data_IF_937320978440
#
_entry.id   IF_937320978440
#
_cell.length_a   1.000
_cell.length_b   1.000
_cell.length_c   1.000
_cell.angle_alpha   90.00
_cell.angle_beta   90.00
_cell.angle_gamma   90.00
#
_symmetry.space_group_name_H-M   'P 1'
#
loop_
_entity.id
_entity.type
_entity.pdbx_description
1 polymer ?
#
# COMPACT_ATOMS: atom_id res chain seq x y z
N UNK A 1 -4.75 22.41 16.56
CA UNK A 1 -3.69 21.73 16.96
C UNK A 1 -3.10 21.23 15.51
N UNK A 2 -4.22 20.33 14.49
CA UNK A 2 -3.14 20.16 13.32
C UNK A 2 -3.24 20.50 12.23
N UNK A 3 -3.47 21.92 12.43
CA UNK A 3 -3.76 23.10 10.97
C UNK A 3 -2.48 23.76 10.72
N UNK A 4 -1.82 24.07 11.55
CA UNK A 4 -0.46 24.91 11.94
C UNK A 4 0.83 23.60 10.97
N UNK A 5 0.80 22.75 11.40
CA UNK A 5 1.79 21.83 11.49
C UNK A 5 1.67 21.13 9.77
N UNK A 6 0.49 21.06 9.09
CA UNK A 6 0.07 20.44 7.78
C UNK A 6 0.30 21.77 6.76
N UNK A 7 0.30 23.24 7.02
CA UNK A 7 0.66 24.28 6.61
C UNK A 7 2.21 24.24 6.55
N UNK A 8 3.18 24.25 7.40
CA UNK A 8 4.51 24.16 7.42
C UNK A 8 5.02 23.28 6.82
N UNK A 9 4.05 22.06 6.70
CA UNK A 9 4.74 21.09 5.47
C UNK A 9 4.26 21.71 4.10
N UNK A 10 3.64 22.71 3.95
CA UNK A 10 3.16 22.37 2.64
C UNK A 10 4.60 23.81 1.82
N UNK A 11 4.32 24.63 3.01
CA UNK A 11 5.59 25.86 3.20
C UNK A 11 6.86 24.98 2.68
N UNK A 12 7.31 24.22 3.03
CA UNK A 12 8.57 23.28 2.83
C UNK A 12 9.17 23.09 1.86
N UNK A 13 7.40 22.09 1.11
CA UNK A 13 7.76 21.37 -0.39
C UNK A 13 7.79 22.30 -1.54
N UNK A 14 6.66 24.01 -0.92
CA UNK A 14 7.09 25.31 -2.23
C UNK A 14 8.44 25.79 -1.89
N UNK A 15 8.96 25.74 -1.08
CA UNK A 15 10.39 26.42 -0.41
C UNK A 15 11.37 25.48 -1.44
N UNK A 16 10.99 23.92 -1.33
CA UNK A 16 11.95 23.37 -1.94
C UNK A 16 12.09 23.09 -3.41
N UNK A 17 10.66 23.37 -3.84
CA UNK A 17 10.27 23.81 -5.35
C UNK A 17 10.83 24.97 -5.84
N UNK A 18 10.92 25.78 -4.96
CA UNK A 18 11.09 27.23 -5.77
C UNK A 18 12.89 27.24 -5.34
N UNK A 19 13.65 26.46 -4.62
CA UNK A 19 15.26 26.27 -4.82
C UNK A 19 15.84 25.23 -5.39
N UNK A 20 14.25 24.79 -6.54
CA UNK A 20 15.70 23.45 -7.58
C UNK A 20 15.65 22.21 -6.38
N UNK A 21 14.85 22.46 -5.34
CA UNK A 21 15.56 20.98 -4.92
C UNK A 21 14.37 19.80 -4.99
N UNK A 22 13.86 19.18 -5.86
CA UNK A 22 12.98 18.44 -6.44
C UNK A 22 13.24 16.75 -5.68
N UNK A 23 14.12 16.71 -5.47
CA UNK A 23 14.54 15.63 -4.52
C UNK A 23 13.65 15.48 -3.27
N UNK A 24 14.21 17.06 -2.48
CA UNK A 24 13.66 17.04 -1.03
C UNK A 24 12.35 17.36 -1.44
N UNK A 25 11.40 17.84 -2.18
CA UNK A 25 9.99 17.85 -2.80
C UNK A 25 9.84 16.54 -2.38
N UNK A 26 9.97 15.60 -3.07
CA UNK A 26 9.95 13.81 -3.63
C UNK A 26 9.71 13.39 -1.86
N UNK A 27 10.54 13.84 -1.32
CA UNK A 27 11.08 12.95 0.35
C UNK A 27 9.32 13.74 1.11
N UNK A 28 9.82 14.91 1.39
CA UNK A 28 8.72 15.27 2.04
C UNK A 28 7.47 14.74 1.58
N UNK A 29 7.07 14.51 0.30
CA UNK A 29 5.80 14.64 -0.09
C UNK A 29 5.62 12.96 0.08
N UNK A 30 6.03 12.04 -0.25
CA UNK A 30 6.32 10.62 0.37
C UNK A 30 6.29 10.33 1.81
N UNK A 31 6.74 11.19 2.52
CA UNK A 31 6.58 11.08 3.53
C UNK A 31 5.27 11.09 4.21
N UNK A 32 4.44 12.40 3.24
CA UNK A 32 3.19 12.66 3.61
C UNK A 32 2.03 11.15 3.07
N UNK A 33 2.36 10.19 2.44
CA UNK A 33 1.89 9.11 1.67
C UNK A 33 1.75 8.23 2.07
N UNK A 34 2.48 8.05 3.84
CA UNK A 34 2.54 7.07 4.65
C UNK A 34 1.55 6.68 5.44
N UNK A 35 0.26 7.73 5.33
CA UNK A 35 -0.57 7.73 6.72
C UNK A 35 -1.60 6.28 5.52
N UNK A 36 -2.54 6.29 6.17
CA UNK A 36 -3.83 5.25 5.58
C UNK A 36 -4.66 5.75 4.87
N UNK A 37 -4.79 7.09 5.38
CA UNK A 37 -6.12 7.89 4.26
C UNK A 37 -5.27 8.32 2.78
N UNK A 38 -6.00 8.06 2.41
CA UNK A 38 -5.57 8.33 0.95
C UNK A 38 -5.99 10.29 0.41
N UNK A 39 -5.17 11.14 -0.22
CA UNK A 39 -4.69 12.16 -0.21
C UNK A 39 -4.58 12.60 -1.58
N UNK A 40 -5.58 12.73 -2.31
CA UNK A 40 -5.35 13.08 -3.89
C UNK A 40 -4.82 14.47 -3.93
N UNK A 41 -4.60 15.23 -3.39
CA UNK A 41 -3.90 16.66 -3.37
C UNK A 41 -2.46 16.08 -3.77
N UNK A 42 -1.95 15.19 -2.07
CA UNK A 42 -0.83 14.82 -2.14
C UNK A 42 -0.01 14.21 -3.42
N UNK A 43 -0.83 13.15 -3.90
CA UNK A 43 -0.92 12.71 -4.90
C UNK A 43 -0.62 13.23 -6.42
N UNK A 44 -1.64 15.00 -7.09
CA UNK A 44 -0.90 15.46 -7.64
C UNK A 44 0.43 15.92 -7.48
N UNK A 45 0.87 16.49 -6.36
CA UNK A 45 1.79 17.43 -6.13
C UNK A 45 2.97 16.34 -6.32
N UNK A 46 2.71 15.05 -5.74
CA UNK A 46 3.80 14.50 -5.90
C UNK A 46 3.80 13.78 -7.73
N UNK A 47 3.26 14.00 -8.39
CA UNK A 47 3.03 13.53 -9.41
C UNK A 47 3.82 14.39 -10.59
N UNK A 48 3.72 15.69 -9.62
CA UNK A 48 3.67 16.85 -10.52
C UNK A 48 5.48 17.09 -10.45
N UNK A 49 5.87 16.91 -9.02
CA UNK A 49 7.59 16.87 -8.81
C UNK A 49 7.96 15.60 -9.90
N UNK A 50 7.73 14.46 -9.55
CA UNK A 50 8.28 13.78 -10.21
C UNK A 50 8.40 13.44 -12.21
N UNK A 51 7.42 14.16 -12.08
CA UNK A 51 6.83 14.65 -13.74
C UNK A 51 8.28 15.76 -14.04
N UNK A 52 8.52 16.70 -13.38
CA UNK A 52 9.73 17.60 -13.73
C UNK A 52 11.47 16.98 -13.60
N UNK A 53 11.36 15.94 -12.44
CA UNK A 53 12.17 15.00 -12.76
C UNK A 53 12.74 14.20 -13.44
N UNK A 54 11.82 14.08 -14.93
CA UNK A 54 11.78 13.19 -15.81
C UNK A 54 11.68 11.82 -15.78
N UNK A 55 10.78 11.33 -14.03
CA UNK A 55 10.62 10.04 -13.97
C UNK A 55 8.98 9.85 -14.29
N UNK A 56 8.35 9.53 -15.88
CA UNK A 56 7.26 9.57 -16.07
C UNK A 56 6.68 8.56 -15.78
N UNK A 57 7.04 7.20 -15.70
CA UNK A 57 6.61 5.98 -15.10
C UNK A 57 5.92 6.44 -14.13
N UNK A 58 6.74 6.69 -12.77
CA UNK A 58 6.12 6.60 -11.30
C UNK A 58 5.46 8.43 -11.73
N UNK A 59 5.23 9.07 -12.57
CA UNK A 59 4.52 10.32 -12.01
C UNK A 59 3.03 9.67 -12.77
N UNK A 60 3.09 9.49 -13.33
CA UNK A 60 1.59 9.13 -14.21
C UNK A 60 0.99 7.79 -13.17
N UNK A 61 1.10 7.41 -12.44
CA UNK A 61 0.57 6.74 -11.35
C UNK A 61 -0.06 7.41 -10.02
N UNK A 62 0.76 8.66 -9.86
CA UNK A 62 0.41 9.31 -9.18
C UNK A 62 -0.42 10.66 -9.35
N UNK A 63 -0.53 10.89 -10.62
CA UNK A 63 -1.32 11.56 -11.38
C UNK A 63 -2.73 10.86 -11.69
N UNK A 64 -2.32 9.81 -12.23
CA UNK A 64 -3.74 9.27 -12.48
C UNK A 64 -4.43 8.85 -11.35
N UNK A 65 -3.90 8.69 -10.02
CA UNK A 65 -4.57 8.45 -8.76
C UNK A 65 -5.63 9.93 -7.92
N UNK A 66 -4.49 10.89 -8.38
CA UNK A 66 -4.62 12.41 -8.03
C UNK A 66 -6.56 12.67 -8.82
N UNK A 67 -6.65 11.88 -9.70
CA UNK A 67 -8.02 12.48 -10.56
C UNK A 67 -8.10 13.40 -11.48
N UNK A 68 -6.93 14.50 -11.48
CA UNK A 68 -6.47 15.63 -12.49
C UNK A 68 -6.13 15.23 -13.44
N UNK A 69 -7.00 15.91 -14.85
CA UNK A 69 -6.78 15.64 -15.93
C UNK A 69 -6.04 16.62 -16.66
N UNK A 70 -4.39 17.45 -16.56
CA UNK A 70 -4.08 18.06 -17.24
C UNK A 70 -3.71 17.21 -18.71
N UNK A 71 -3.49 18.73 -19.69
CA UNK A 71 -2.59 17.84 -20.62
C UNK A 71 -0.91 17.70 -21.05
N UNK A 72 -0.46 18.34 -20.07
CA UNK A 72 0.71 17.83 -19.32
C UNK A 72 0.95 16.78 -18.70
N UNK A 73 -0.06 16.52 -17.97
CA UNK A 73 0.02 14.78 -17.38
C UNK A 73 -0.26 13.69 -18.37
N UNK A 74 -1.22 13.74 -19.59
CA UNK A 74 -1.53 12.87 -20.56
C UNK A 74 -1.12 11.54 -20.85
N UNK A 75 0.38 11.98 -21.11
CA UNK A 75 1.49 11.17 -21.36
C UNK A 75 1.71 10.66 -20.53
N UNK A 76 2.59 11.13 -19.17
CA UNK A 76 2.90 10.28 -17.80
C UNK A 76 1.52 9.44 -17.55
N UNK A 77 0.27 9.43 -17.43
CA UNK A 77 -0.54 8.48 -17.04
C UNK A 77 -0.99 7.62 -18.54
N UNK A 78 -1.08 7.80 -19.07
CA UNK A 78 -1.33 6.76 -20.80
C UNK A 78 -0.09 5.34 -20.75
N UNK A 79 1.26 6.31 -20.16
CA UNK A 79 2.35 4.95 -20.53
C UNK A 79 2.34 4.98 -18.74
N UNK A 80 1.88 5.01 -17.66
CA UNK A 80 1.40 4.44 -16.77
C UNK A 80 0.11 2.99 -16.82
N UNK A 81 -0.97 3.44 -17.44
CA UNK A 81 -2.08 2.83 -17.69
C UNK A 81 -1.72 1.80 -18.68
N UNK A 82 -1.09 2.45 -19.83
CA UNK A 82 -0.63 1.19 -20.83
C UNK A 82 0.05 -0.15 -20.24
N UNK A 83 1.36 0.69 -19.29
CA UNK A 83 2.17 -0.62 -19.07
C UNK A 83 1.59 -1.42 -17.96
N UNK A 84 0.15 -1.16 -17.15
CA UNK A 84 0.04 -1.73 -16.14
C UNK A 84 -1.53 -2.44 -16.48
N UNK A 85 -2.17 -1.83 -17.34
CA UNK A 85 -3.17 -2.48 -17.93
C UNK A 85 -3.23 -4.03 -19.04
N UNK A 86 -2.16 -4.21 -19.27
CA UNK A 86 -1.72 -5.22 -20.35
C UNK A 86 -2.38 -6.52 -20.00
N UNK A 87 -1.54 -6.65 -18.23
CA UNK A 87 -2.48 -8.40 -17.68
C UNK A 87 -3.63 -8.09 -16.74
N UNK A 88 -4.27 -7.08 -17.32
CA UNK A 88 -5.77 -7.05 -17.25
C UNK A 88 -5.86 -6.01 -15.26
N UNK A 89 -7.02 -5.48 -15.12
CA UNK A 89 -7.15 -4.61 -13.98
C UNK A 89 -6.68 -4.93 -13.15
N UNK A 90 -6.51 -6.48 -12.61
CA UNK A 90 -5.79 -6.81 -11.50
C UNK A 90 -4.06 -6.48 -11.00
N UNK A 91 -3.68 -5.95 -12.57
CA UNK A 91 -2.10 -5.69 -12.74
C UNK A 91 -2.22 -4.10 -12.51
N UNK A 92 -2.94 -4.10 -12.76
CA UNK A 92 -2.84 -1.50 -12.83
C UNK A 92 -3.70 -1.76 -11.04
N UNK A 93 -4.62 -2.30 -10.55
CA UNK A 93 -4.68 -2.34 -8.99
C UNK A 93 -3.38 -2.27 -8.26
N UNK A 94 -2.72 -3.58 -8.51
CA UNK A 94 -1.91 -4.33 -8.09
C UNK A 94 -0.58 -2.93 -7.94
N UNK A 95 -0.52 -2.04 -8.71
CA UNK A 95 0.85 -1.15 -8.74
C UNK A 95 0.27 0.11 -7.63
N UNK A 96 -1.05 0.59 -7.39
CA UNK A 96 -1.23 1.29 -6.48
C UNK A 96 -0.64 1.08 -5.27
N UNK A 97 -0.35 2.47 -4.47
CA UNK A 97 0.09 2.44 -3.33
C UNK A 97 -0.56 1.69 -2.06
N UNK A 98 -0.58 1.45 -0.74
CA UNK A 98 -1.31 0.65 0.02
C UNK A 98 -2.92 1.84 0.08
N UNK A 99 -2.60 2.72 0.29
CA UNK A 99 -3.65 4.02 0.75
C UNK A 99 -4.67 4.29 0.11
N UNK A 100 -4.46 3.90 -1.20
CA UNK A 100 -5.14 4.27 -2.71
C UNK A 100 -5.91 2.94 -3.01
N UNK A 101 -5.34 1.36 -2.40
CA UNK A 101 -5.82 0.00 -2.67
C UNK A 101 -6.93 0.30 -1.35
N UNK A 102 -6.88 0.65 -0.44
CA UNK A 102 -7.54 0.38 0.72
C UNK A 102 -8.42 1.71 0.58
N UNK A 103 -8.36 2.24 0.09
CA UNK A 103 -9.73 3.73 -0.20
C UNK A 103 -11.30 2.37 -0.70
N UNK A 104 -12.07 3.23 -0.29
CA UNK A 104 -13.61 2.89 -0.52
C UNK A 104 -13.53 3.34 -2.18
N UNK A 105 -14.30 3.44 -2.86
CA UNK A 105 -14.82 4.03 -4.30
C UNK A 105 -15.27 5.13 -4.14
N UNK A 106 -16.25 5.08 -3.21
CA UNK A 106 -16.28 6.35 -2.65
C UNK A 106 -15.45 7.68 -1.87
N UNK A 107 -14.12 7.48 -1.56
CA UNK A 107 -13.04 8.29 -1.53
C UNK A 107 -12.51 8.69 -2.12
N UNK A 108 -12.38 7.90 -3.97
CA UNK A 108 -11.80 7.83 -5.01
C UNK A 108 -12.18 9.30 -5.70
N UNK A 109 -11.59 10.14 -6.24
CA UNK A 109 -11.76 11.23 -7.17
C UNK A 109 -12.84 10.43 -8.00
N UNK A 110 -14.21 11.20 -8.70
CA UNK A 110 -14.83 10.83 -9.84
C UNK A 110 -14.37 10.51 -10.96
N UNK A 111 -13.09 11.32 -11.30
CA UNK A 111 -12.53 10.89 -12.74
C UNK A 111 -11.66 9.40 -12.39
N UNK A 112 -11.10 9.41 -11.17
CA UNK A 112 -10.34 8.12 -11.24
C UNK A 112 -11.42 6.74 -10.99
N UNK A 113 -12.82 7.14 -10.40
CA UNK A 113 -13.84 5.99 -10.87
C UNK A 113 -14.11 5.72 -12.11
N UNK A 114 -14.67 6.98 -13.01
CA UNK A 114 -14.81 6.50 -14.25
C UNK A 114 -13.79 5.83 -14.97
N UNK A 115 -12.37 6.17 -14.70
CA UNK A 115 -11.40 5.46 -15.47
C UNK A 115 -11.25 3.90 -15.50
N UNK A 116 -11.64 4.08 -13.83
CA UNK A 116 -11.11 2.54 -13.29
C UNK A 116 -12.44 1.63 -14.18
N UNK A 117 -13.87 2.06 -14.08
CA UNK A 117 -14.96 1.51 -14.54
C UNK A 117 -14.99 1.30 -15.93
N UNK A 118 -14.16 2.43 -16.53
CA UNK A 118 -13.68 2.25 -18.45
C UNK A 118 -12.81 1.24 -18.54
N UNK A 119 -11.68 0.75 -17.74
CA UNK A 119 -11.00 -0.38 -17.49
C UNK A 119 -11.33 -1.70 -16.81
N UNK A 120 -12.28 -1.44 -16.41
CA UNK A 120 -13.58 -3.06 -16.11
C UNK A 120 -13.08 -3.13 -14.82
N UNK A 121 -12.45 -2.21 -14.09
CA UNK A 121 -12.03 -2.67 -12.66
C UNK A 121 -13.23 -2.67 -11.59
N UNK A 122 -13.59 -3.80 -11.09
CA UNK A 122 -15.30 -3.80 -10.45
C UNK A 122 -15.34 -3.03 -9.04
N UNK A 123 -16.88 -2.48 -9.06
CA UNK A 123 -16.91 -1.44 -7.93
C UNK A 123 -16.26 -2.17 -6.64
N UNK A 124 -16.20 -1.59 -5.77
CA UNK A 124 -15.07 -2.00 -4.31
C UNK A 124 -16.44 -1.44 -3.36
N UNK A 125 -17.51 -2.30 -2.66
CA UNK A 125 -18.90 -1.75 -1.69
C UNK A 125 -17.67 -1.36 -0.54
N UNK A 126 -18.65 -0.06 -0.21
CA UNK A 126 -17.70 0.43 1.00
C UNK A 126 -17.74 0.22 2.00
N UNK A 127 -18.30 -1.25 2.26
CA UNK A 127 -18.37 -2.16 3.44
C UNK A 127 -16.97 -3.21 3.43
N UNK A 128 -15.93 -2.67 3.46
CA UNK A 128 -14.54 -3.30 3.66
C UNK A 128 -13.56 -2.73 5.06
N UNK A 129 -14.68 -2.19 5.44
CA UNK A 129 -14.30 -1.45 7.01
C UNK A 129 -14.13 -2.61 8.35
N UNK A 130 -15.32 -2.94 8.21
CA UNK A 130 -16.46 -3.92 9.39
C UNK A 130 -15.29 -4.67 9.66
N UNK A 131 -14.56 -5.84 8.57
CA UNK A 131 -13.72 -6.66 9.02
C UNK A 131 -12.47 -6.65 9.87
N UNK A 132 -12.13 -5.51 9.92
CA UNK A 132 -10.74 -4.95 10.44
C UNK A 132 -10.86 -4.76 11.77
N UNK A 133 -12.33 -3.89 12.04
CA UNK A 133 -12.76 -3.29 13.56
C UNK A 133 -13.39 -4.95 14.44
N UNK A 134 -14.01 -5.34 13.55
CA UNK A 134 -14.45 -6.75 14.46
C UNK A 134 -13.03 -7.25 14.44
N UNK A 135 -12.28 -7.52 13.81
CA UNK A 135 -10.67 -8.52 14.43
C UNK A 135 -9.94 -7.92 15.67
N UNK A 136 -10.23 -6.59 16.12
CA UNK A 136 -9.59 -5.38 16.49
C UNK A 136 -9.64 -4.88 18.24
N UNK A 137 -11.26 -5.55 18.74
CA UNK A 137 -11.18 -5.63 20.00
C UNK A 137 -11.82 -7.07 20.63
N UNK A 138 -11.31 -7.41 22.10
CA UNK A 138 -10.91 -8.46 22.29
C UNK A 138 -11.72 -9.26 23.03
N UNK A 139 -11.98 -10.07 23.06
CA UNK A 139 -12.49 -11.04 24.28
C UNK A 139 -10.86 -11.24 25.56
N UNK A 140 -11.13 -10.52 25.90
CA UNK A 140 -10.39 -10.26 27.26
C UNK A 140 -11.15 -11.26 27.92
N UNK A 141 -10.70 -11.94 29.22
CA UNK A 141 -10.91 -12.67 30.85
C UNK A 141 -11.00 -13.97 30.49
N UNK A 142 -9.73 -15.11 30.51
CA UNK A 142 -10.06 -15.35 32.21
C UNK A 142 -8.12 -15.71 32.26
N UNK A 143 -7.60 -15.64 33.24
CA UNK A 143 -6.61 -15.82 33.83
C UNK A 143 -6.07 -17.37 33.92
N UNK A 144 -5.40 -18.17 33.61
CA UNK A 144 -4.64 -19.37 34.37
C UNK A 144 -3.44 -19.56 33.69
N UNK A 145 -1.99 -19.96 34.70
CA UNK A 145 -0.45 -20.21 33.60
C UNK A 145 -0.73 -21.31 33.34
N UNK A 146 0.26 -21.70 32.08
CA UNK A 146 -0.46 -23.39 31.53
C UNK A 146 0.70 -23.13 30.11
N UNK A 147 1.94 -23.14 29.85
CA UNK A 147 2.13 -23.35 28.90
C UNK A 147 1.79 -25.03 28.91
N UNK A 148 1.27 -25.28 27.46
CA UNK A 148 1.03 -26.88 27.02
C UNK A 148 1.85 -26.72 25.63
N UNK A 149 2.14 -27.91 24.90
CA UNK A 149 1.71 -28.80 23.65
C UNK A 149 2.79 -28.04 22.77
N UNK A 150 4.21 -27.79 22.85
CA UNK A 150 5.02 -28.37 21.98
C UNK A 150 5.88 -29.11 22.42
N UNK A 151 5.62 -30.55 22.71
CA UNK A 151 6.95 -31.54 21.63
C UNK A 151 6.93 -32.96 21.99
N UNK A 152 5.72 -33.67 21.17
CA UNK A 152 5.12 -35.22 21.39
C UNK A 152 6.41 -35.91 20.21
N UNK A 153 7.27 -34.69 18.78
CA UNK A 153 7.58 -35.83 18.16
C UNK A 153 8.83 -35.90 17.78
N UNK A 154 9.36 -35.79 19.01
CA UNK A 154 10.92 -35.79 18.74
C UNK A 154 11.16 -37.16 19.63
N UNK A 155 10.69 -37.32 20.85
CA UNK A 155 10.94 -38.23 21.57
C UNK A 155 10.31 -40.04 20.89
N UNK A 156 9.51 -40.08 20.03
CA UNK A 156 8.95 -41.24 19.03
C UNK A 156 10.29 -42.00 18.52
N UNK A 157 10.85 -40.72 17.36
CA UNK A 157 12.43 -41.34 16.91
C UNK A 157 13.84 -41.45 17.32
N UNK A 158 13.64 -40.77 18.18
CA UNK A 158 14.53 -41.07 19.33
C UNK A 158 14.93 -42.29 20.35
N UNK A 159 13.80 -43.08 20.30
CA UNK A 159 13.70 -44.31 21.16
C UNK A 159 13.22 -45.19 19.87
N UNK A 160 12.93 -45.25 18.87
CA UNK A 160 12.96 -45.78 17.30
C UNK A 160 14.59 -46.33 16.97
N UNK A 161 15.23 -45.47 17.10
CA UNK A 161 16.80 -45.40 16.56
C UNK A 161 17.48 -46.10 17.73
N UNK A 162 17.51 -45.76 18.61
CA UNK A 162 18.11 -46.64 19.80
C UNK A 162 17.17 -47.72 19.96
N UNK A 163 16.16 -48.55 19.92
CA UNK A 163 16.16 -49.57 20.28
C UNK A 163 16.66 -50.74 18.49
N UNK A 164 16.78 -49.83 17.60
CA UNK A 164 17.23 -50.39 15.90
C UNK A 164 19.01 -51.18 16.24
N UNK A 165 19.56 -49.79 16.85
CA UNK A 165 20.82 -49.74 17.37
C UNK A 165 21.22 -50.92 18.05
N UNK A 166 20.42 -51.34 19.52
CA UNK A 166 20.26 -52.03 20.66
C UNK A 166 20.18 -53.62 19.47
N UNK A 167 19.21 -53.66 18.81
CA UNK A 167 18.97 -54.81 18.65
C UNK A 167 19.96 -55.26 16.99
N UNK A 168 20.43 -54.60 16.45
CA UNK A 168 21.94 -54.64 15.71
C UNK A 168 23.03 -55.40 16.56
N UNK A 169 23.41 -55.06 17.64
CA UNK A 169 24.24 -55.00 18.31
C UNK A 169 24.25 -56.49 18.99
N UNK A 170 23.70 -57.20 19.13
CA UNK A 170 23.19 -58.43 20.02
C UNK A 170 23.07 -59.54 19.06
N UNK A 171 23.56 -59.37 17.98
CA UNK A 171 23.58 -60.57 16.92
C UNK A 171 24.85 -60.48 15.86
#
# INVERSE_FOLDING_TARGET
MGSDRDRDKVDRVEAAIATGQLWRAKEILSGRLGSAEFKPDVYEQLGRVLLQMGDDPQAGKFLFLSGVRRPEYAGAIDLFVRRHSRGGWQSLVGSFPASARAASWANLPPQVRDDLRALGVPARPAVEGLRRTLEKYPRSQASGPGCTAVSVVAVAIGLLIALIVVFFYDH
#
